data_IF_784637153580
#
_entry.id   IF_784637153580
#
_cell.length_a   1.000
_cell.length_b   1.000
_cell.length_c   1.000
_cell.angle_alpha   90.00
_cell.angle_beta   90.00
_cell.angle_gamma   90.00
#
_symmetry.space_group_name_H-M   'P 1'
#
loop_
_entity.id
_entity.type
_entity.pdbx_description
1 polymer ?
#
# COMPACT_ATOMS: atom_id res chain seq x y z
N UNK A 1 -19.83 -1.62 15.98
CA UNK A 1 -19.18 -2.12 15.18
C UNK A 1 -17.85 -1.15 14.54
N UNK A 2 -16.63 -1.18 15.12
CA UNK A 2 -15.47 -1.04 14.98
C UNK A 2 -15.44 -0.78 13.70
N UNK A 3 -15.43 0.46 12.70
CA UNK A 3 -15.42 0.97 11.56
C UNK A 3 -13.89 1.33 11.68
N UNK A 4 -13.13 0.23 11.47
CA UNK A 4 -11.24 0.34 12.23
C UNK A 4 -10.98 -0.20 10.60
N UNK A 5 -10.11 0.98 10.09
CA UNK A 5 -10.00 0.80 8.27
C UNK A 5 -8.25 1.46 8.63
N UNK A 6 -7.69 0.12 8.20
CA UNK A 6 -5.44 -0.24 7.93
C UNK A 6 -5.62 0.62 6.39
N UNK A 7 -4.23 1.48 5.71
CA UNK A 7 -3.50 1.44 4.58
C UNK A 7 -2.48 0.46 4.28
N UNK A 8 -2.18 0.14 3.15
CA UNK A 8 -1.53 -0.54 2.87
C UNK A 8 -0.54 0.11 1.57
N UNK A 9 0.95 -0.06 1.24
CA UNK A 9 1.64 -0.17 0.33
C UNK A 9 2.61 -1.25 0.09
N UNK A 10 3.33 -1.05 -0.67
CA UNK A 10 4.66 -2.69 -1.32
C UNK A 10 5.57 -1.76 -1.81
N UNK A 11 6.90 -1.56 -1.84
CA UNK A 11 7.77 -1.17 -2.30
C UNK A 11 8.19 -2.16 -3.15
N UNK A 12 7.84 -2.21 -4.68
CA UNK A 12 9.16 -3.04 -5.13
C UNK A 12 10.36 -2.46 -5.93
N UNK A 13 11.42 -3.04 -5.04
CA UNK A 13 12.85 -2.89 -5.38
C UNK A 13 13.14 -3.12 -6.88
N UNK A 14 13.53 -2.39 -7.85
CA UNK A 14 13.76 -2.49 -9.12
C UNK A 14 15.32 -3.42 -8.82
N UNK A 15 15.65 -3.97 -9.97
CA UNK A 15 16.94 -4.72 -9.82
C UNK A 15 17.79 -3.43 -10.69
N UNK A 16 17.56 -2.76 -11.41
CA UNK A 16 17.99 -1.36 -11.31
C UNK A 16 18.59 -0.65 -10.21
N UNK A 17 18.03 -0.54 -8.89
CA UNK A 17 18.45 0.09 -7.87
C UNK A 17 17.13 0.82 -7.95
N UNK A 18 15.96 1.07 -8.31
CA UNK A 18 15.41 2.23 -8.44
C UNK A 18 14.01 1.18 -7.47
N UNK A 19 13.13 1.92 -6.90
CA UNK A 19 11.70 1.67 -6.17
C UNK A 19 10.64 1.80 -6.93
N UNK A 20 9.34 1.29 -6.67
CA UNK A 20 8.43 1.59 -7.14
C UNK A 20 7.47 1.40 -6.05
N UNK A 21 5.78 2.14 -5.93
CA UNK A 21 4.79 1.90 -4.68
C UNK A 21 3.67 1.33 -5.30
N UNK A 22 3.16 0.31 -4.77
CA UNK A 22 2.04 -0.22 -5.24
C UNK A 22 0.53 0.72 -4.38
N UNK A 23 0.15 1.27 -5.29
CA UNK A 23 -1.14 2.44 -5.23
C UNK A 23 -2.11 2.01 -6.14
N UNK A 24 -3.40 2.61 -5.79
CA UNK A 24 -4.76 1.85 -5.81
C UNK A 24 -5.18 3.14 -6.95
N UNK A 25 -5.46 3.31 -8.18
CA UNK A 25 -6.42 4.46 -8.68
C UNK A 25 -7.35 4.33 -8.66
N UNK A 26 -8.21 5.08 -7.48
CA UNK A 26 -9.69 5.14 -7.75
C UNK A 26 -10.07 6.45 -8.28
N UNK A 27 -11.25 6.25 -8.97
CA UNK A 27 -11.83 7.30 -10.22
C UNK A 27 -10.45 8.46 -10.77
N UNK A 28 -10.27 9.26 -10.29
CA UNK A 28 -9.20 10.33 -10.80
C UNK A 28 -8.08 10.74 -9.38
N UNK A 29 -8.71 9.72 -8.53
CA UNK A 29 -7.53 9.65 -7.09
C UNK A 29 -6.90 8.04 -7.13
N UNK A 30 -5.19 8.72 -6.94
CA UNK A 30 -4.33 7.66 -6.33
C UNK A 30 -4.34 7.72 -5.04
N UNK A 31 -4.68 6.07 -4.39
CA UNK A 31 -4.87 6.33 -2.83
C UNK A 31 -3.95 4.71 -2.54
N UNK A 32 -3.81 4.63 -1.41
CA UNK A 32 -3.03 3.75 -0.74
C UNK A 32 -4.27 2.58 -0.73
N UNK A 33 -3.66 1.12 -0.79
CA UNK A 33 -4.44 -0.16 -0.83
C UNK A 33 -5.26 0.49 0.79
N UNK A 34 -7.09 -0.02 0.69
CA UNK A 34 -7.24 0.51 2.23
C UNK A 34 -8.49 -0.63 2.44
N UNK A 35 -8.26 -1.69 3.51
CA UNK A 35 -8.35 -2.69 3.61
C UNK A 35 -9.42 -2.65 4.80
N UNK A 36 -10.66 -2.88 5.27
CA UNK A 36 -11.34 -2.70 6.47
C UNK A 36 -10.81 -4.06 7.65
N UNK A 37 -10.61 -3.86 8.84
CA UNK A 37 -10.44 -4.58 10.00
C UNK A 37 -11.55 -5.19 10.51
N UNK A 38 -11.95 -6.46 10.02
CA UNK A 38 -13.05 -7.13 10.65
C UNK A 38 -12.95 -7.68 12.46
N UNK A 39 -13.47 -7.61 13.41
CA UNK A 39 -13.64 -7.97 14.67
C UNK A 39 -12.65 -9.23 15.06
N UNK A 40 -12.99 -10.16 14.22
CA UNK A 40 -11.64 -11.50 14.03
C UNK A 40 -10.44 -11.17 13.76
N UNK A 41 -9.79 -10.09 13.04
CA UNK A 41 -8.79 -9.84 11.99
C UNK A 41 -7.94 -8.55 12.46
N UNK A 42 -6.72 -8.46 13.16
CA UNK A 42 -5.89 -7.70 13.12
C UNK A 42 -6.14 -7.10 11.72
N UNK A 43 -5.39 -5.60 11.75
CA UNK A 43 -5.26 -4.80 10.90
C UNK A 43 -3.85 -5.47 9.73
N UNK A 44 -2.67 -6.06 10.02
CA UNK A 44 -1.66 -7.04 9.53
C UNK A 44 -2.34 -7.67 8.83
N UNK A 45 -3.37 -8.82 9.35
CA UNK A 45 -3.80 -9.93 8.78
C UNK A 45 -5.15 -9.64 7.91
N UNK A 46 -5.48 -8.06 7.86
CA UNK A 46 -6.68 -7.80 7.14
C UNK A 46 -5.89 -7.36 5.65
N UNK A 47 -4.56 -6.60 5.78
CA UNK A 47 -4.03 -6.14 4.91
C UNK A 47 -2.66 -7.09 4.57
N UNK A 48 -2.31 -7.94 4.62
CA UNK A 48 -1.96 -9.14 4.25
C UNK A 48 -3.36 -9.90 3.06
N UNK A 49 -5.00 -10.16 3.66
CA UNK A 49 -5.54 -10.98 2.93
C UNK A 49 -5.92 -9.90 1.94
N UNK A 50 -6.10 -8.69 2.01
CA UNK A 50 -5.82 -7.92 0.95
C UNK A 50 -5.23 -7.76 -0.35
N UNK A 51 -4.20 -7.82 0.23
CA UNK A 51 -3.05 -7.98 -1.39
C UNK A 51 -3.14 -9.89 -1.86
N UNK A 52 -3.67 -10.24 -1.00
CA UNK A 52 -3.65 -12.02 -1.74
C UNK A 52 -5.13 -11.80 -2.60
N UNK A 53 -6.21 -11.18 -2.40
CA UNK A 53 -7.28 -11.64 -2.55
C UNK A 53 -7.93 -10.30 -3.77
N UNK A 54 -7.42 -8.86 -3.77
CA UNK A 54 -7.71 -7.77 -4.28
C UNK A 54 -6.47 -7.55 -5.03
N UNK A 55 -5.30 -7.60 -4.45
CA UNK A 55 -4.05 -7.45 -5.46
C UNK A 55 -3.43 -8.33 -6.25
N UNK A 56 -4.04 -9.84 -5.93
CA UNK A 56 -3.44 -11.34 -6.39
C UNK A 56 -1.65 -10.84 -6.52
N UNK A 57 -1.45 -10.36 -5.26
CA UNK A 57 -0.08 -10.64 -4.98
C UNK A 57 0.39 -12.21 -3.91
N UNK A 58 1.63 -12.43 -4.21
CA UNK A 58 2.15 -14.07 -3.17
C UNK A 58 2.40 -13.13 -1.81
N UNK A 59 1.78 -12.90 -1.27
CA UNK A 59 2.07 -12.51 0.92
C UNK A 59 3.38 -12.93 1.07
N UNK A 60 3.50 -14.26 0.48
CA UNK A 60 5.22 -14.79 1.20
C UNK A 60 5.87 -14.40 0.74
N UNK A 61 5.59 -13.20 -0.20
CA UNK A 61 7.03 -12.98 -0.95
C UNK A 61 7.39 -11.28 -0.85
N UNK A 62 6.37 -11.26 0.14
CA UNK A 62 6.64 -9.44 0.86
C UNK A 62 7.21 -9.22 2.51
N UNK A 63 7.81 -8.53 2.65
CA UNK A 63 8.27 -8.51 4.31
C UNK A 63 7.96 -7.09 4.62
N UNK A 64 6.75 -6.96 5.87
CA UNK A 64 6.56 -5.39 6.51
C UNK A 64 8.21 -5.17 7.06
N UNK A 65 8.50 -4.02 6.46
CA UNK A 65 9.59 -3.10 7.08
C UNK A 65 9.15 -2.26 7.86
N UNK A 66 8.06 -1.59 7.40
CA UNK A 66 7.52 -0.25 8.19
C UNK A 66 6.12 -0.16 9.16
N UNK A 67 5.75 0.04 10.14
CA UNK A 67 4.25 0.67 10.20
C UNK A 67 4.31 1.86 10.70
N UNK A 68 3.80 2.76 10.09
CA UNK A 68 3.78 4.30 10.32
C UNK A 68 1.79 4.42 10.60
N UNK A 69 1.56 5.81 10.96
CA UNK A 69 0.35 6.39 10.54
C UNK A 69 0.12 7.25 9.34
N UNK A 70 -0.19 7.22 8.45
CA UNK A 70 -0.85 8.37 7.80
C UNK A 70 -1.79 8.67 8.14
N UNK A 71 -2.37 10.35 7.61
CA UNK A 71 -3.46 11.47 8.20
C UNK A 71 -4.04 11.16 6.74
N UNK A 72 -4.90 10.27 6.56
CA UNK A 72 -5.83 10.19 5.25
C UNK A 72 -7.70 10.51 5.33
N UNK A 73 -8.05 11.86 5.14
CA UNK A 73 -9.56 12.38 5.32
C UNK A 73 -9.49 12.80 6.78
N UNK A 74 -8.26 13.65 7.25
CA UNK A 74 -8.60 14.04 8.68
C UNK A 74 -8.67 12.77 9.56
N UNK A 75 -8.45 11.63 9.04
CA UNK A 75 -8.44 10.44 10.14
C UNK A 75 -7.37 9.93 9.86
N UNK A 76 -6.48 8.93 11.07
CA UNK A 76 -5.23 8.58 11.77
C UNK A 76 -5.62 7.20 10.94
N UNK A 77 -4.82 6.72 10.23
CA UNK A 77 -5.23 5.29 9.41
C UNK A 77 -3.29 4.53 9.69
N UNK A 78 -3.18 3.61 10.57
CA UNK A 78 -2.13 2.96 10.27
C UNK A 78 -1.81 2.52 9.00
N UNK A 79 -1.14 2.77 8.69
CA UNK A 79 0.16 2.33 7.39
C UNK A 79 0.84 1.28 7.51
N UNK A 80 0.79 0.18 6.91
CA UNK A 80 2.13 -0.94 6.50
C UNK A 80 2.63 -0.72 5.32
N UNK A 81 3.48 -0.90 5.59
CA UNK A 81 4.65 -0.33 4.17
C UNK A 81 5.44 -1.46 4.23
N UNK A 82 5.28 -2.87 2.90
CA UNK A 82 6.25 -3.92 2.72
C UNK A 82 6.81 -3.70 1.97
N UNK A 83 8.04 -4.57 1.79
CA UNK A 83 8.77 -4.73 0.50
C UNK A 83 8.73 -5.86 -0.13
N UNK A 84 9.15 -6.12 -1.62
CA UNK A 84 9.36 -6.96 -2.45
C UNK A 84 10.52 -6.93 -3.66
N UNK A 85 10.80 -7.79 -3.81
CA UNK A 85 11.85 -7.72 -5.04
C UNK A 85 11.48 -7.98 -6.49
N UNK A 86 11.97 -7.13 -7.39
CA UNK A 86 11.35 -7.46 -8.72
C UNK A 86 11.27 -8.78 -9.27
N UNK A 87 12.03 -9.53 -8.66
CA UNK A 87 12.21 -11.48 -9.11
C UNK A 87 10.93 -11.73 -8.82
N UNK A 88 10.32 -11.51 -7.28
CA UNK A 88 8.97 -12.31 -6.70
C UNK A 88 7.98 -11.58 -7.31
N UNK A 89 7.53 -10.67 -8.51
CA UNK A 89 6.79 -10.27 -8.87
C UNK A 89 6.63 -11.57 -10.24
N UNK A 90 5.84 -11.99 -9.97
CA UNK A 90 5.36 -13.51 -10.95
C UNK A 90 4.20 -13.84 -11.84
N UNK A 91 3.66 -12.25 -10.86
CA UNK A 91 2.00 -12.26 -11.82
C UNK A 91 1.78 -10.85 -12.48
N UNK A 92 0.89 -10.78 -13.64
CA UNK A 92 0.51 -9.54 -13.86
C UNK A 92 -0.77 -9.07 -12.67
N UNK A 93 -0.25 -8.05 -12.12
CA UNK A 93 -1.52 -7.30 -11.06
C UNK A 93 -2.19 -7.15 -11.78
N UNK A 94 -3.39 -6.84 -10.94
CA UNK A 94 -4.46 -6.57 -11.28
C UNK A 94 -4.69 -5.25 -11.90
N UNK A 95 -5.89 -4.73 -13.34
CA UNK A 95 -5.65 -3.77 -13.83
C UNK A 95 -6.23 -2.55 -12.80
N UNK A 96 -6.75 -2.75 -11.51
CA UNK A 96 -7.08 -2.00 -10.85
C UNK A 96 -6.02 -1.26 -9.66
N UNK A 97 -4.76 -2.29 -9.97
CA UNK A 97 -3.58 -1.69 -9.12
C UNK A 97 -2.43 -0.98 -9.91
N UNK A 98 -1.26 -0.04 -9.40
CA UNK A 98 -0.21 0.48 -10.22
C UNK A 98 0.89 0.74 -9.22
N UNK A 99 2.00 0.42 -10.43
CA UNK A 99 3.44 0.87 -9.74
C UNK A 99 4.16 2.41 -10.02
N UNK A 100 3.69 3.41 -8.92
CA UNK A 100 3.92 4.14 -9.11
C UNK A 100 5.61 4.80 -8.58
N UNK A 101 6.45 5.78 -9.54
CA UNK A 101 7.71 5.81 -9.16
C UNK A 101 8.00 6.91 -7.69
N UNK A 102 8.40 6.84 -6.88
CA UNK A 102 8.76 7.91 -5.77
C UNK A 102 8.59 9.26 -5.92
N UNK A 103 9.15 9.78 -7.02
CA UNK A 103 8.67 11.17 -7.72
C UNK A 103 7.90 11.64 -7.87
N UNK A 104 6.68 10.61 -8.48
CA UNK A 104 4.54 10.59 -8.76
C UNK A 104 4.33 10.42 -7.50
N UNK A 105 4.69 9.79 -6.35
CA UNK A 105 3.98 9.66 -5.34
C UNK A 105 4.13 10.89 -4.37
N UNK A 106 5.15 11.65 -4.62
CA UNK A 106 5.10 13.03 -3.78
C UNK A 106 4.49 14.22 -4.08
N UNK A 107 4.55 13.88 -5.49
CA UNK A 107 3.59 14.80 -6.52
C UNK A 107 1.87 14.47 -6.01
N UNK A 108 1.36 13.14 -6.23
CA UNK A 108 0.23 12.56 -5.51
C UNK A 108 0.18 12.95 -4.17
N UNK A 109 0.88 12.77 -3.39
CA UNK A 109 0.91 13.16 -1.45
C UNK A 109 0.50 14.36 -1.27
N UNK A 110 1.38 15.29 -2.56
CA UNK A 110 1.47 17.08 -2.26
C UNK A 110 -0.25 17.74 -2.73
N UNK A 111 -0.97 16.75 -3.44
CA UNK A 111 -2.32 17.02 -3.96
C UNK A 111 -3.39 16.80 -3.22
N UNK A 112 -3.22 15.86 -2.45
CA UNK A 112 -4.30 15.10 -1.34
C UNK A 112 -4.24 15.37 0.27
N UNK A 113 -3.33 15.85 0.43
CA UNK A 113 -3.58 16.01 1.97
C UNK A 113 -2.62 15.45 2.90
N UNK A 114 -1.94 14.25 2.29
CA UNK A 114 -1.69 13.01 3.17
C UNK A 114 -0.42 13.40 4.22
N UNK A 115 -0.82 14.16 5.33
CA UNK A 115 0.27 13.91 6.43
C UNK A 115 0.42 12.80 6.81
N UNK A 116 2.11 12.36 7.83
CA UNK A 116 2.56 11.70 7.28
C UNK A 116 3.13 10.80 6.67
N UNK A 117 3.22 11.16 5.90
CA UNK A 117 4.30 10.20 4.88
C UNK A 117 5.54 9.91 5.19
N UNK A 118 5.98 8.81 4.90
CA UNK A 118 7.17 8.16 5.29
C UNK A 118 8.34 8.71 4.16
N UNK A 119 9.99 9.31 5.13
CA UNK A 119 10.94 9.72 4.31
C UNK A 119 11.44 8.57 3.50
N UNK A 120 11.39 8.05 2.65
CA UNK A 120 11.91 7.09 1.74
C UNK A 120 12.90 8.01 0.45
#
# INVERSE_FOLDING_TARGET
MSNKKVAGTIILNLNDGSKKFLMHPIGEAIEFAMAKVSDEMTGLASMLQWFKEEVQLDVTSISLVELTNAHINKENVPLFVFEMDEQALKNEMDKDYTWVAPAELKTIWSKYHIEGVPMF
#
